data_IF_957551112336
#
_entry.id   IF_957551112336
#
_cell.length_a   1.000
_cell.length_b   1.000
_cell.length_c   1.000
_cell.angle_alpha   90.00
_cell.angle_beta   90.00
_cell.angle_gamma   90.00
#
_symmetry.space_group_name_H-M   'P 1'
#
loop_
_entity.id
_entity.type
_entity.pdbx_description
1 polymer ?
#
# COMPACT_ATOMS: atom_id res chain seq x y z
N UNK A 1 31.93 -39.22 19.93
CA UNK A 1 31.80 -37.98 19.89
C UNK A 1 30.32 -37.56 18.51
N UNK A 2 29.13 -37.19 19.05
CA UNK A 2 28.50 -37.09 18.30
C UNK A 2 28.68 -36.05 17.59
N UNK A 3 28.46 -36.10 16.16
CA UNK A 3 28.18 -34.77 15.22
C UNK A 3 27.32 -34.61 15.16
N UNK A 4 27.69 -32.96 15.45
CA UNK A 4 26.50 -31.88 15.45
C UNK A 4 25.99 -32.06 14.09
N UNK A 5 24.59 -32.36 13.44
CA UNK A 5 24.31 -32.24 12.18
C UNK A 5 24.38 -30.65 12.24
N UNK A 6 25.24 -30.34 10.97
CA UNK A 6 25.62 -29.09 10.07
C UNK A 6 24.22 -28.76 9.26
N UNK A 7 23.56 -28.55 10.10
CA UNK A 7 22.03 -28.57 9.23
C UNK A 7 21.55 -26.96 8.93
N UNK A 8 21.92 -26.17 8.77
CA UNK A 8 21.72 -24.50 8.71
C UNK A 8 22.94 -23.27 9.04
N UNK A 9 24.19 -24.00 8.36
CA UNK A 9 25.06 -23.03 8.61
C UNK A 9 25.28 -22.32 6.60
N UNK A 10 26.18 -21.63 6.00
CA UNK A 10 26.65 -21.32 4.87
C UNK A 10 27.05 -22.69 4.49
N UNK A 11 27.38 -22.68 3.34
CA UNK A 11 27.32 -24.09 2.73
C UNK A 11 29.43 -24.05 2.50
N UNK A 12 29.89 -24.98 3.36
CA UNK A 12 31.79 -24.57 3.66
C UNK A 12 32.03 -25.52 2.52
N UNK A 13 32.57 -25.14 1.08
CA UNK A 13 32.84 -25.69 0.07
C UNK A 13 33.63 -25.12 -0.68
N UNK A 14 34.65 -25.11 -1.27
CA UNK A 14 35.32 -24.61 -2.37
C UNK A 14 34.68 -25.25 -3.86
N UNK A 15 34.11 -25.81 -3.68
CA UNK A 15 33.47 -26.76 -5.37
C UNK A 15 32.58 -26.27 -5.85
N UNK A 16 32.17 -24.68 -5.25
CA UNK A 16 30.76 -23.67 -5.93
C UNK A 16 30.07 -23.38 -5.76
N UNK A 17 29.41 -24.32 -4.26
CA UNK A 17 28.05 -23.99 -3.50
C UNK A 17 28.26 -23.19 -3.11
N UNK A 18 29.28 -22.44 -2.47
CA UNK A 18 29.20 -21.19 -1.43
C UNK A 18 29.00 -19.98 -2.69
N UNK A 19 28.99 -20.21 -4.09
CA UNK A 19 29.28 -19.03 -5.05
C UNK A 19 27.85 -18.90 -5.47
N UNK A 20 27.24 -19.98 -5.93
CA UNK A 20 25.83 -20.15 -6.06
C UNK A 20 25.37 -19.78 -4.69
N UNK A 21 25.39 -20.05 -3.84
CA UNK A 21 24.79 -19.68 -2.26
C UNK A 21 24.65 -18.02 -2.25
N UNK A 22 25.74 -17.53 -2.20
CA UNK A 22 25.96 -15.95 -2.36
C UNK A 22 25.61 -14.95 -3.40
N UNK A 23 25.21 -15.65 -4.75
CA UNK A 23 24.59 -15.03 -6.05
C UNK A 23 23.07 -14.84 -5.86
N UNK A 24 22.35 -16.33 -5.36
CA UNK A 24 20.77 -15.72 -4.59
C UNK A 24 20.63 -15.14 -3.62
N UNK A 25 21.75 -14.98 -2.97
CA UNK A 25 21.46 -14.41 -1.62
C UNK A 25 21.55 -12.63 -2.04
N UNK A 26 22.86 -12.41 -2.33
CA UNK A 26 23.01 -10.80 -3.00
C UNK A 26 21.76 -10.74 -4.21
N UNK A 27 21.19 -11.42 -5.16
CA UNK A 27 20.16 -10.99 -5.90
C UNK A 27 18.88 -10.89 -4.77
N UNK A 28 18.42 -11.74 -4.16
CA UNK A 28 17.15 -11.17 -3.17
C UNK A 28 17.92 -9.67 -1.86
N UNK A 29 18.60 -9.54 -1.68
CA UNK A 29 19.00 -8.27 -1.23
C UNK A 29 18.86 -7.13 -1.96
N UNK A 30 19.46 -7.39 -3.30
CA UNK A 30 19.17 -6.17 -4.18
C UNK A 30 17.82 -5.75 -4.43
N UNK A 31 16.53 -6.87 -4.47
CA UNK A 31 14.97 -6.97 -4.92
C UNK A 31 14.48 -6.19 -3.47
N UNK A 32 14.92 -6.74 -2.65
CA UNK A 32 14.06 -6.16 -1.10
C UNK A 32 14.84 -4.58 -0.97
N UNK A 33 16.02 -4.13 -1.41
CA UNK A 33 16.14 -2.82 -1.31
C UNK A 33 15.83 -2.18 -2.79
N UNK A 34 15.33 -2.59 -3.57
CA UNK A 34 14.77 -1.98 -4.57
C UNK A 34 13.08 -1.51 -4.07
N UNK A 35 12.37 -2.93 -3.41
CA UNK A 35 10.70 -2.64 -3.42
C UNK A 35 10.86 -1.96 -2.33
N UNK A 36 11.91 -1.89 -1.41
CA UNK A 36 11.64 -1.16 -0.35
C UNK A 36 11.77 0.71 -1.02
N UNK A 37 12.45 0.61 -1.83
CA UNK A 37 12.70 2.40 -2.43
C UNK A 37 11.22 2.34 -2.97
N UNK A 38 10.95 1.64 -4.17
CA UNK A 38 9.57 1.74 -4.88
C UNK A 38 8.38 1.90 -3.45
N UNK A 39 8.46 0.81 -2.32
CA UNK A 39 7.41 1.04 -1.47
C UNK A 39 7.28 2.44 -0.81
N UNK A 40 8.76 3.34 -0.77
CA UNK A 40 8.52 4.35 0.03
C UNK A 40 8.01 5.82 -1.10
N UNK A 41 8.05 5.67 -1.88
CA UNK A 41 7.34 6.02 -3.05
C UNK A 41 5.75 6.41 -3.18
N UNK A 42 5.24 5.20 -3.07
CA UNK A 42 3.93 4.81 -2.57
C UNK A 42 3.63 5.48 -1.78
N UNK A 43 3.89 5.03 -0.55
CA UNK A 43 3.65 5.31 0.69
C UNK A 43 3.96 6.73 0.47
N UNK A 44 4.89 7.37 0.63
CA UNK A 44 4.77 9.57 0.24
C UNK A 44 3.51 9.74 -0.53
N UNK A 45 3.39 8.90 -1.75
CA UNK A 45 1.98 9.48 -2.85
C UNK A 45 0.53 9.20 -2.04
N UNK A 46 0.86 8.00 -1.04
CA UNK A 46 -0.44 8.57 -0.07
C UNK A 46 -0.45 9.27 0.89
N UNK A 47 0.85 9.23 1.41
CA UNK A 47 0.93 10.63 2.91
C UNK A 47 0.28 12.26 1.71
N UNK A 48 0.78 12.40 0.62
CA UNK A 48 0.29 13.33 0.31
C UNK A 48 -1.15 13.64 -0.34
N UNK A 49 -1.96 12.23 -0.43
CA UNK A 49 -3.42 12.08 -0.75
C UNK A 49 -3.83 12.29 0.72
N UNK A 50 -3.62 11.67 1.42
CA UNK A 50 -4.34 11.57 2.38
C UNK A 50 -4.25 13.15 3.44
N UNK A 51 -3.10 13.93 2.92
CA UNK A 51 -2.72 15.41 3.24
C UNK A 51 -4.02 16.10 2.87
N UNK A 52 -3.63 16.05 1.61
CA UNK A 52 -4.75 16.84 0.82
C UNK A 52 -6.55 16.59 1.25
N UNK A 53 -6.78 15.24 1.55
CA UNK A 53 -8.37 14.95 1.98
C UNK A 53 -8.32 15.08 3.32
N UNK A 54 -7.28 15.57 4.28
CA UNK A 54 -7.01 16.24 5.53
C UNK A 54 -7.45 17.80 5.68
N UNK A 55 -7.22 18.39 4.59
CA UNK A 55 -6.94 19.96 4.14
C UNK A 55 -8.57 19.71 3.72
N UNK A 56 -9.33 19.05 3.27
CA UNK A 56 -10.38 19.30 2.92
C UNK A 56 -11.09 19.20 3.63
N UNK A 57 -11.43 18.11 4.35
CA UNK A 57 -11.67 17.69 5.80
C UNK A 57 -12.02 19.20 6.63
N UNK A 58 -10.87 19.81 7.17
CA UNK A 58 -10.77 20.63 7.79
C UNK A 58 -11.27 22.19 7.47
N UNK A 59 -11.09 22.38 6.42
CA UNK A 59 -11.54 23.34 5.22
C UNK A 59 -13.41 23.42 5.41
N UNK A 60 -14.10 22.13 5.56
CA UNK A 60 -15.40 21.37 5.33
C UNK A 60 -15.70 22.12 6.18
N UNK A 61 -14.99 21.43 7.41
CA UNK A 61 -15.34 21.97 9.23
C UNK A 61 -15.24 23.32 9.48
N UNK A 62 -14.74 24.08 8.87
CA UNK A 62 -13.92 25.52 9.05
C UNK A 62 -15.45 26.18 8.36
N UNK A 63 -16.16 25.69 7.72
CA UNK A 63 -16.92 26.20 6.83
C UNK A 63 -18.36 25.90 7.67
N UNK A 64 -18.25 25.27 8.58
CA UNK A 64 -19.73 24.58 8.87
C UNK A 64 -20.89 23.80 8.62
N UNK A 65 -20.01 23.25 7.68
CA UNK A 65 -20.56 21.89 7.12
C UNK A 65 -20.40 20.42 7.80
N UNK A 66 -21.69 19.67 7.60
CA UNK A 66 -21.19 18.75 8.55
C UNK A 66 -20.62 17.69 7.65
N UNK A 67 -19.61 17.24 8.80
CA UNK A 67 -18.50 16.20 8.59
C UNK A 67 -19.10 15.22 8.49
N UNK A 68 -18.77 14.26 7.18
CA UNK A 68 -18.96 12.95 7.07
C UNK A 68 -18.62 12.11 7.79
N UNK A 69 -19.04 11.62 8.43
CA UNK A 69 -18.34 10.16 9.59
C UNK A 69 -18.07 8.94 8.58
N UNK A 70 -18.10 8.46 7.81
CA UNK A 70 -17.47 7.60 6.84
C UNK A 70 -16.24 8.14 6.34
N UNK A 71 -16.19 9.39 5.68
CA UNK A 71 -14.78 10.13 5.09
C UNK A 71 -14.27 10.33 6.44
N UNK A 72 -14.29 10.53 7.71
CA UNK A 72 -13.50 11.02 8.66
C UNK A 72 -13.18 9.76 9.19
N UNK A 73 -13.89 8.89 9.42
CA UNK A 73 -13.57 7.52 9.94
C UNK A 73 -12.40 6.50 9.05
N UNK A 74 -12.30 6.47 7.67
CA UNK A 74 -11.92 6.13 6.60
C UNK A 74 -10.75 6.98 6.64
N UNK A 75 -10.43 7.82 6.79
CA UNK A 75 -9.22 8.87 7.05
C UNK A 75 -8.37 8.23 7.79
N UNK A 76 -8.89 8.23 9.33
CA UNK A 76 -8.19 7.90 10.52
C UNK A 76 -7.64 6.53 10.25
N UNK A 77 -8.13 5.27 9.23
CA UNK A 77 -7.53 3.98 9.54
C UNK A 77 -6.62 3.86 8.17
N UNK A 78 -7.02 4.84 6.84
CA UNK A 78 -5.62 5.25 5.83
C UNK A 78 -4.38 5.94 6.87
N UNK A 79 -4.76 6.95 7.11
CA UNK A 79 -3.42 7.36 8.07
C UNK A 79 -2.61 6.18 9.35
N UNK A 80 -3.79 5.61 10.46
CA UNK A 80 -2.91 4.64 10.74
C UNK A 80 -2.04 3.22 10.42
N UNK A 81 -2.83 3.22 8.99
CA UNK A 81 -1.87 1.90 8.10
C UNK A 81 -0.85 2.38 7.55
N UNK A 82 -0.79 3.86 6.41
CA UNK A 82 0.14 4.39 6.65
C UNK A 82 1.56 4.69 7.74
N UNK A 83 1.28 4.66 9.08
CA UNK A 83 2.05 5.01 9.66
C UNK A 83 2.77 3.41 9.69
N UNK A 84 1.89 2.62 10.21
CA UNK A 84 2.38 0.76 10.35
C UNK A 84 3.11 0.48 9.36
N UNK A 85 3.02 0.99 7.97
CA UNK A 85 3.52 0.88 6.44
C UNK A 85 4.78 1.04 6.39
N UNK A 86 5.22 2.38 6.99
CA UNK A 86 6.52 3.28 7.14
C UNK A 86 7.06 2.44 8.04
N UNK A 87 6.64 1.72 9.31
CA UNK A 87 7.64 1.27 10.14
C UNK A 87 7.79 0.14 9.79
N UNK A 88 6.81 -1.05 9.25
CA UNK A 88 7.03 -2.15 8.79
C UNK A 88 8.11 -2.34 8.00
N UNK A 89 8.34 -1.46 6.21
CA UNK A 89 9.48 -0.85 5.66
C UNK A 89 10.73 -0.77 6.16
N UNK A 90 11.21 0.56 7.46
CA UNK A 90 12.05 0.40 7.85
C UNK A 90 12.86 -0.91 8.89
N UNK A 91 11.76 -1.70 9.54
CA UNK A 91 12.42 -2.39 10.47
C UNK A 91 12.33 -4.17 9.50
N UNK A 92 11.95 -3.89 8.11
CA UNK A 92 11.55 -5.27 7.37
C UNK A 92 11.08 -5.88 8.17
N UNK A 93 9.63 -5.47 8.66
CA UNK A 93 8.90 -6.30 9.45
C UNK A 93 7.44 -6.79 8.74
N UNK A 94 7.84 -8.38 8.50
CA UNK A 94 6.65 -8.94 7.48
C UNK A 94 5.04 -8.61 7.64
N UNK A 95 4.83 -8.83 9.22
CA UNK A 95 4.02 -8.70 10.06
C UNK A 95 3.33 -7.13 9.94
N UNK A 96 4.24 -6.09 9.78
CA UNK A 96 3.36 -4.52 9.35
C UNK A 96 3.24 -4.76 8.29
N UNK A 97 3.87 -4.87 7.29
CA UNK A 97 3.82 -4.80 5.97
C UNK A 97 2.28 -5.60 5.97
N UNK A 98 1.88 -6.49 5.89
CA UNK A 98 0.64 -7.30 6.04
C UNK A 98 -0.78 -6.62 6.60
N UNK A 99 -0.75 -6.05 7.70
CA UNK A 99 -1.21 -4.84 8.40
C UNK A 99 -1.65 -3.75 7.48
N UNK A 100 -0.26 -3.19 7.35
CA UNK A 100 -0.79 -2.23 6.08
C UNK A 100 -1.59 -2.19 4.89
N UNK A 101 -0.85 -3.47 4.09
CA UNK A 101 -2.06 -3.76 2.95
C UNK A 101 -3.43 -3.97 3.29
N UNK A 102 -3.74 -4.56 4.85
CA UNK A 102 -4.99 -4.75 4.89
C UNK A 102 -5.70 -3.54 5.85
N UNK A 103 -5.28 -2.69 6.50
CA UNK A 103 -6.09 -1.54 6.76
C UNK A 103 -5.82 -0.39 5.21
N UNK A 104 -4.74 -0.57 5.10
CA UNK A 104 -5.02 0.43 3.69
C UNK A 104 -6.39 -0.02 2.75
N UNK A 105 -6.66 -1.17 2.54
CA UNK A 105 -7.47 -1.69 1.51
C UNK A 105 -8.92 -1.73 2.30
N UNK A 106 -9.10 -2.12 3.27
CA UNK A 106 -10.21 -1.53 4.48
C UNK A 106 -10.42 -0.09 4.31
N UNK A 107 -9.79 0.88 4.27
CA UNK A 107 -9.92 1.88 4.44
C UNK A 107 -10.73 2.77 2.59
N UNK A 108 -9.95 1.97 1.85
CA UNK A 108 -9.76 2.21 0.59
C UNK A 108 -11.41 1.76 0.10
N UNK A 109 -11.64 0.95 0.47
CA UNK A 109 -12.82 0.09 0.15
C UNK A 109 -14.00 1.07 0.78
N UNK A 110 -14.29 1.40 2.50
CA UNK A 110 -14.82 2.76 3.31
C UNK A 110 -14.95 4.07 2.24
N UNK A 111 -13.79 4.38 1.79
CA UNK A 111 -13.87 5.84 1.09
C UNK A 111 -14.83 5.54 -0.60
N UNK A 112 -14.52 4.71 -1.04
CA UNK A 112 -14.89 3.99 -2.28
C UNK A 112 -16.82 3.89 -1.55
N UNK A 113 -17.07 2.95 -0.71
CA UNK A 113 -18.62 3.12 -0.91
C UNK A 113 -19.17 4.38 -0.10
N UNK A 114 -18.41 5.11 0.97
CA UNK A 114 -18.96 6.64 0.97
C UNK A 114 -18.88 7.50 0.02
N UNK A 115 -18.02 7.91 -1.13
CA UNK A 115 -18.35 8.18 -2.63
C UNK A 115 -19.60 7.57 -3.12
N UNK A 116 -19.49 6.61 -3.36
CA UNK A 116 -20.70 5.75 -3.79
C UNK A 116 -22.14 6.35 -3.29
N UNK A 117 -22.36 5.82 -1.83
CA UNK A 117 -23.63 6.82 -1.19
C UNK A 117 -23.78 8.35 -1.83
N UNK A 118 -23.09 9.16 -1.64
CA UNK A 118 -22.95 10.68 -2.20
C UNK A 118 -24.22 10.78 -3.66
N UNK A 119 -24.21 10.21 -4.39
CA UNK A 119 -25.19 10.31 -5.53
C UNK A 119 -23.77 10.50 -6.74
N UNK A 120 -24.20 9.24 -7.49
CA UNK A 120 -22.68 9.36 -8.70
C UNK A 120 -23.36 8.41 -9.97
N UNK A 121 -23.93 7.35 -9.61
CA UNK A 121 -24.02 6.69 -11.12
C UNK A 121 -25.09 6.35 -12.21
N UNK A 122 -26.32 7.56 -11.34
CA UNK A 122 -27.52 7.60 -12.39
C UNK A 122 -27.01 9.35 -13.00
N UNK A 123 -27.11 9.92 -11.80
CA UNK A 123 -27.48 11.26 -12.58
C UNK A 123 -25.78 11.52 -13.39
N UNK A 124 -24.83 11.22 -13.98
CA UNK A 124 -23.74 11.29 -14.87
C UNK A 124 -24.22 10.83 -16.35
N UNK A 125 -25.36 9.96 -16.20
CA UNK A 125 -25.83 10.17 -17.74
C UNK A 125 -27.34 11.01 -18.02
N UNK A 126 -27.66 11.75 -16.97
CA UNK A 126 -28.78 12.73 -17.16
C UNK A 126 -28.28 14.26 -17.27
N UNK A 127 -27.26 14.56 -16.70
CA UNK A 127 -26.39 15.99 -16.46
C UNK A 127 -25.75 16.42 -17.41
N UNK A 128 -25.53 15.54 -18.78
CA UNK A 128 -24.87 16.03 -19.72
C UNK A 128 -24.79 17.59 -20.38
N UNK A 129 -25.53 17.99 -19.54
CA UNK A 129 -26.52 19.42 -20.26
C UNK A 129 -25.51 20.68 -19.35
N UNK A 130 -25.13 20.19 -18.74
CA UNK A 130 -24.93 21.67 -17.40
C UNK A 130 -23.31 20.93 -17.52
N UNK A 131 -22.37 21.79 -18.08
CA UNK A 131 -21.04 21.86 -18.27
C UNK A 131 -20.08 22.04 -16.79
N UNK A 132 -20.45 22.79 -16.14
CA UNK A 132 -19.58 23.43 -14.97
C UNK A 132 -19.71 21.85 -14.11
N UNK A 133 -21.06 21.28 -13.63
CA UNK A 133 -21.05 19.72 -12.40
C UNK A 133 -20.64 18.86 -13.00
N UNK A 134 -20.55 18.68 -14.22
CA UNK A 134 -19.76 17.25 -15.00
C UNK A 134 -18.95 17.16 -14.64
N UNK A 135 -17.76 18.56 -14.71
CA UNK A 135 -16.12 18.44 -14.81
C UNK A 135 -15.73 18.13 -13.38
N UNK A 136 -16.51 18.57 -11.84
CA UNK A 136 -16.19 18.41 -10.78
C UNK A 136 -16.71 16.71 -10.58
N UNK A 137 -17.78 15.89 -11.09
CA UNK A 137 -17.95 14.87 -10.75
C UNK A 137 -16.91 13.93 -11.87
N UNK A 138 -16.49 14.44 -13.24
CA UNK A 138 -15.22 13.57 -13.75
C UNK A 138 -14.14 13.27 -12.80
N UNK A 139 -13.54 14.22 -12.28
CA UNK A 139 -12.11 14.72 -11.86
C UNK A 139 -12.49 13.76 -10.15
N UNK A 140 -13.79 13.50 -9.74
CA UNK A 140 -14.25 12.36 -8.80
C UNK A 140 -13.97 11.29 -8.93
N UNK A 141 -14.41 10.52 -10.19
CA UNK A 141 -14.31 9.52 -10.29
C UNK A 141 -12.95 9.85 -11.08
N UNK A 142 -12.19 10.64 -11.43
CA UNK A 142 -10.82 10.14 -11.74
C UNK A 142 -10.10 10.23 -10.49
N UNK A 143 -10.24 10.93 -9.94
CA UNK A 143 -9.57 10.89 -8.30
C UNK A 143 -9.72 9.12 -7.46
N UNK A 144 -10.90 8.91 -8.04
CA UNK A 144 -11.02 7.08 -7.22
C UNK A 144 -10.55 6.13 -8.26
N UNK A 145 -10.10 6.33 -9.76
CA UNK A 145 -9.42 5.79 -10.15
C UNK A 145 -8.20 5.73 -10.28
N UNK A 146 -7.80 6.61 -10.19
CA UNK A 146 -6.18 7.04 -9.47
C UNK A 146 -5.93 6.14 -7.91
N UNK A 147 -6.98 5.89 -7.35
CA UNK A 147 -6.66 5.79 -5.71
C UNK A 147 -6.87 3.78 -6.33
N UNK A 148 -7.62 3.73 -6.82
CA UNK A 148 -7.47 1.87 -7.54
C UNK A 148 -6.13 1.52 -7.82
N UNK A 149 -5.78 2.62 -9.10
CA UNK A 149 -4.35 2.53 -9.57
C UNK A 149 -2.89 2.46 -8.26
N UNK A 150 -3.48 3.23 -7.65
CA UNK A 150 -2.39 3.23 -6.33
C UNK A 150 -2.58 1.71 -5.35
N UNK A 151 -3.76 1.30 -5.24
CA UNK A 151 -4.02 0.73 -4.62
C UNK A 151 -3.26 -0.83 -4.83
N UNK A 152 -3.80 -1.14 -6.17
CA UNK A 152 -3.08 -2.33 -6.62
C UNK A 152 -1.69 -2.23 -6.87
N UNK A 153 -0.91 -1.23 -7.13
CA UNK A 153 0.61 -1.02 -6.83
C UNK A 153 1.08 -1.04 -5.34
N UNK A 154 0.46 -0.77 -4.54
CA UNK A 154 0.80 -0.78 -2.91
C UNK A 154 0.78 -2.54 -2.59
N UNK A 155 -0.61 -2.95 -3.18
CA UNK A 155 -0.32 -4.35 -2.89
C UNK A 155 0.22 -5.08 -3.64
N UNK A 156 0.82 -5.21 -5.16
CA UNK A 156 1.57 -5.93 -5.83
C UNK A 156 3.33 -5.50 -5.21
N UNK A 157 3.59 -4.40 -5.08
CA UNK A 157 4.78 -3.93 -4.02
C UNK A 157 5.14 -4.34 -3.13
N UNK A 158 4.35 -4.87 -1.93
CA UNK A 158 4.31 -5.01 -0.53
C UNK A 158 4.23 -6.61 -0.69
N UNK A 159 3.65 -7.45 -1.40
CA UNK A 159 3.76 -9.06 -1.48
C UNK A 159 5.15 -8.92 -2.21
N UNK A 160 5.05 -8.73 -3.12
CA UNK A 160 6.80 -8.82 -3.69
C UNK A 160 8.01 -8.81 -2.68
N UNK A 161 7.80 -7.16 -2.42
CA UNK A 161 8.34 -7.08 -1.02
C UNK A 161 8.51 -8.49 0.02
N UNK A 162 7.40 -8.74 1.01
CA UNK A 162 7.03 -10.23 1.35
C UNK A 162 8.16 -11.01 1.16
N UNK A 163 7.35 -11.84 0.03
CA UNK A 163 7.96 -12.80 -0.81
C UNK A 163 9.78 -12.76 -1.06
N UNK A 164 10.17 -11.50 -1.33
CA UNK A 164 11.58 -11.62 -1.08
C UNK A 164 12.45 -11.53 -0.11
N UNK A 165 11.57 -11.22 0.99
CA UNK A 165 12.28 -11.08 2.56
C UNK A 165 11.47 -12.51 3.00
N UNK A 166 10.75 -13.59 2.80
CA UNK A 166 11.01 -14.86 3.27
C UNK A 166 11.86 -15.44 2.82
N UNK A 167 12.68 -16.58 3.99
CA UNK A 167 13.51 -17.45 3.53
C UNK A 167 13.22 -18.53 2.87
N UNK A 168 14.39 -18.67 2.11
CA UNK A 168 14.18 -19.87 0.59
C UNK A 168 13.20 -21.05 1.24
N UNK A 169 12.25 -21.27 0.36
CA UNK A 169 11.06 -22.27 0.06
C UNK A 169 11.80 -23.70 -0.19
N UNK A 170 11.87 -24.66 0.81
CA UNK A 170 12.63 -25.82 0.41
C UNK A 170 12.38 -26.43 -0.57
N UNK A 171 13.05 -26.66 -1.36
CA UNK A 171 12.98 -27.68 -2.59
C UNK A 171 13.31 -29.18 -1.63
N UNK A 172 12.32 -29.70 -1.31
CA UNK A 172 12.41 -31.11 0.03
C UNK A 172 12.69 -32.14 -1.63
#
# INVERSE_FOLDING_TARGET
>A
MHQRKSGNGRPFGTDGSDFSYRMVVDSRYKKVAQYKSRLSIIIFIQAMIQLLLAVNLFLSTSMGKDLDRVAVSSSIICFISLLIGELGKKRSRVNFLKLYVFGSSIAFLISIVGLSRSTYVLQVIEDFSSWDSSIFELIKVAAGLVGVVVQIFTISTTTSLIHNMAPPKRIA
#
